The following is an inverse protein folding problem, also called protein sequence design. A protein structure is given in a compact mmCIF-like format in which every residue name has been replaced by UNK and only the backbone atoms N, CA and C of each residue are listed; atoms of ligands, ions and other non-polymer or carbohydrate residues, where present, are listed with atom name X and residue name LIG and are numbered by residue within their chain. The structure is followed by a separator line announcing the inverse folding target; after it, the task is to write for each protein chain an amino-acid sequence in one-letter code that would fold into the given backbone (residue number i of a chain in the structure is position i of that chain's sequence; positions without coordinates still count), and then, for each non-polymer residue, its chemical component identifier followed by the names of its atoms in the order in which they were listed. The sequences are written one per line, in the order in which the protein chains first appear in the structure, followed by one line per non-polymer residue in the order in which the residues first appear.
data_IF_754992265278
#
_entry.id   IF_754992265278
#
_cell.length_a   1.000
_cell.length_b   1.000
_cell.length_c   1.000
_cell.angle_alpha   90.00
_cell.angle_beta   90.00
_cell.angle_gamma   90.00
#
_symmetry.space_group_name_H-M   'P 1'
#
loop_
_entity.id
_entity.type
_entity.pdbx_description
1 polymer ?
#
# COMPACT_ATOMS: atom_id res chain seq x y z
N UNK A 1 8.93 -13.05 -59.93
CA UNK A 1 7.86 -12.06 -59.40
C UNK A 1 8.40 -12.06 -57.81
N UNK A 2 9.48 -11.10 -57.56
CA UNK A 2 10.08 -11.72 -55.74
C UNK A 2 8.38 -10.99 -54.74
N UNK A 3 8.69 -12.27 -54.14
CA UNK A 3 7.36 -11.59 -52.81
C UNK A 3 7.77 -10.55 -51.86
N UNK A 4 7.38 -9.62 -51.47
CA UNK A 4 7.26 -8.38 -51.02
C UNK A 4 8.05 -8.67 -49.54
N UNK A 5 8.88 -8.54 -48.68
CA UNK A 5 9.17 -8.85 -47.67
C UNK A 5 8.55 -7.90 -46.56
N UNK A 6 7.76 -9.02 -45.64
CA UNK A 6 6.89 -8.84 -44.49
C UNK A 6 7.72 -8.12 -44.12
N UNK A 7 7.68 -6.54 -44.32
CA UNK A 7 8.13 -5.49 -42.87
C UNK A 7 7.44 -5.06 -41.95
N UNK A 8 6.79 -6.44 -40.88
CA UNK A 8 6.23 -6.87 -39.78
C UNK A 8 7.77 -5.52 -38.99
N UNK A 9 7.56 -4.98 -37.60
CA UNK A 9 8.34 -4.91 -36.93
C UNK A 9 8.62 -6.16 -36.17
N UNK A 10 9.90 -6.91 -35.68
CA UNK A 10 10.14 -7.82 -34.92
C UNK A 10 9.18 -7.92 -34.01
N UNK A 11 8.59 -9.13 -33.15
CA UNK A 11 7.28 -8.97 -32.14
C UNK A 11 8.39 -8.95 -30.86
N UNK A 12 9.64 -9.12 -30.46
CA UNK A 12 10.52 -8.59 -29.70
C UNK A 12 10.50 -7.37 -29.37
N UNK A 13 10.47 -6.39 -30.48
CA UNK A 13 10.50 -4.98 -30.06
C UNK A 13 9.18 -4.49 -30.17
N UNK A 14 8.03 -5.16 -30.70
CA UNK A 14 6.51 -4.75 -30.35
C UNK A 14 6.18 -4.86 -29.04
N UNK A 15 6.63 -6.29 -28.60
CA UNK A 15 6.46 -6.69 -26.62
C UNK A 15 7.08 -6.03 -25.99
N UNK A 16 8.29 -5.72 -26.00
CA UNK A 16 9.62 -4.96 -25.05
C UNK A 16 9.50 -3.50 -24.83
N UNK A 17 9.27 -3.13 -26.33
CA UNK A 17 9.71 -1.88 -26.54
C UNK A 17 8.10 -0.90 -26.66
N UNK A 18 7.08 -1.75 -27.62
CA UNK A 18 6.10 -1.24 -27.48
C UNK A 18 4.79 -1.29 -26.41
N UNK A 19 4.65 -2.30 -26.37
CA UNK A 19 3.27 -2.90 -25.64
C UNK A 19 4.04 -2.76 -24.00
N UNK A 20 4.70 -3.17 -23.73
CA UNK A 20 5.19 -3.23 -22.05
C UNK A 20 5.26 -1.42 -21.81
N UNK A 21 5.36 -0.59 -22.47
CA UNK A 21 4.90 0.57 -22.01
C UNK A 21 3.69 1.76 -22.25
N UNK A 22 2.61 0.81 -23.29
CA UNK A 22 1.75 1.36 -22.91
C UNK A 22 0.44 1.51 -21.51
N UNK A 23 0.03 2.59 -21.72
CA UNK A 23 -0.91 2.37 -20.29
C UNK A 23 -1.67 1.35 -20.47
N UNK A 24 -2.30 1.13 -19.14
CA UNK A 24 -2.86 -0.32 -18.82
C UNK A 24 -4.17 -0.18 -19.63
N UNK A 25 -5.34 0.31 -19.83
CA UNK A 25 -6.13 0.51 -20.68
C UNK A 25 -5.81 0.07 -22.31
N UNK A 26 -5.30 0.97 -22.81
CA UNK A 26 -4.66 0.68 -24.11
C UNK A 26 -3.75 -0.78 -24.21
N UNK A 27 -2.90 -1.18 -23.47
CA UNK A 27 -2.52 -2.69 -23.22
C UNK A 27 -3.90 -3.88 -23.23
N UNK A 28 -4.82 -3.70 -22.36
CA UNK A 28 -6.04 -4.32 -22.83
C UNK A 28 -6.65 -4.23 -23.89
N UNK A 29 -6.53 -3.42 -24.43
CA UNK A 29 -7.28 -2.98 -25.67
C UNK A 29 -6.58 -4.61 -27.26
N UNK A 30 -5.28 -3.79 -26.79
CA UNK A 30 -4.12 -4.76 -27.42
C UNK A 30 -4.04 -6.24 -27.17
N UNK A 31 -4.47 -6.95 -25.87
CA UNK A 31 -4.63 -7.97 -25.88
C UNK A 31 -5.74 -8.56 -26.62
N UNK A 32 -7.12 -7.55 -26.81
CA UNK A 32 -8.00 -8.43 -27.56
C UNK A 32 -7.99 -8.25 -29.57
N UNK A 33 -6.58 -7.39 -30.14
CA UNK A 33 -6.74 -7.96 -31.04
C UNK A 33 -6.22 -9.22 -32.03
N UNK A 34 -5.07 -9.76 -30.87
CA UNK A 34 -4.86 -10.89 -31.81
C UNK A 34 -4.30 -11.99 -30.14
N UNK A 35 -4.62 -13.25 -30.68
CA UNK A 35 -4.10 -14.39 -29.46
C UNK A 35 -2.37 -14.41 -28.86
N UNK A 36 -1.74 -13.84 -29.90
CA UNK A 36 -0.08 -14.02 -29.91
C UNK A 36 0.16 -12.69 -29.10
N UNK A 37 -0.50 -11.64 -28.57
CA UNK A 37 -0.12 -10.08 -28.00
C UNK A 37 -0.92 -10.57 -26.41
N UNK A 38 -1.98 -11.17 -26.78
CA UNK A 38 -2.89 -11.62 -25.67
C UNK A 38 -2.07 -13.01 -25.25
N UNK A 39 -1.07 -13.43 -25.35
CA UNK A 39 -0.60 -14.53 -24.90
C UNK A 39 1.08 -14.11 -24.10
N UNK A 40 1.47 -12.92 -24.57
CA UNK A 40 2.72 -12.55 -24.68
C UNK A 40 3.05 -11.37 -23.66
N UNK A 41 1.25 -11.12 -23.30
CA UNK A 41 1.16 -9.41 -22.26
C UNK A 41 0.72 -10.53 -21.47
N UNK A 42 0.48 -11.70 -21.30
CA UNK A 42 0.04 -12.29 -19.85
C UNK A 42 0.97 -13.00 -19.52
N UNK A 43 2.31 -12.99 -19.83
CA UNK A 43 3.21 -13.71 -19.05
C UNK A 43 3.89 -12.96 -17.83
N UNK A 44 4.38 -13.83 -16.71
CA UNK A 44 4.84 -12.94 -15.49
C UNK A 44 6.08 -11.78 -15.78
N UNK A 45 6.86 -12.16 -16.84
CA UNK A 45 8.02 -10.94 -17.12
C UNK A 45 7.75 -10.10 -17.92
N UNK A 46 6.59 -10.03 -18.70
CA UNK A 46 5.75 -8.89 -19.11
C UNK A 46 5.15 -8.19 -18.25
N UNK A 47 4.55 -8.73 -17.58
CA UNK A 47 3.46 -7.78 -16.49
C UNK A 47 4.34 -7.01 -15.31
N UNK A 48 5.73 -7.79 -15.21
CA UNK A 48 6.36 -6.92 -13.99
C UNK A 48 7.43 -6.22 -14.80
N UNK A 49 7.36 -6.34 -15.94
CA UNK A 49 8.11 -4.87 -16.41
C UNK A 49 6.78 -3.94 -17.15
N UNK A 50 5.66 -4.43 -17.19
CA UNK A 50 4.79 -3.24 -17.70
C UNK A 50 4.57 -3.33 -16.12
N UNK A 51 4.69 -3.53 -15.37
CA UNK A 51 4.51 -2.90 -13.54
C UNK A 51 5.50 -1.54 -13.53
N UNK A 52 7.06 -2.42 -13.82
CA UNK A 52 8.12 -0.94 -13.36
C UNK A 52 7.81 0.18 -14.71
N UNK A 53 7.39 0.46 -15.74
CA UNK A 53 6.94 1.33 -16.58
C UNK A 53 5.80 2.19 -16.18
N UNK A 54 4.73 1.66 -14.98
CA UNK A 54 3.70 2.27 -14.21
C UNK A 54 4.44 3.28 -13.74
N UNK A 55 3.08 4.15 -13.15
CA UNK A 55 3.29 4.97 -12.27
C UNK A 55 3.12 4.41 -10.36
N UNK A 56 3.61 4.68 -10.44
CA UNK A 56 3.65 4.23 -8.33
C UNK A 56 2.89 5.28 -7.74
N UNK A 57 1.35 5.23 -7.81
CA UNK A 57 0.25 6.20 -7.07
C UNK A 57 -0.01 5.78 -5.93
N UNK A 58 -0.33 6.81 -4.78
CA UNK A 58 -0.58 6.05 -3.58
C UNK A 58 -2.47 5.89 -3.74
N UNK A 59 -2.52 4.46 -3.51
CA UNK A 59 -4.02 3.83 -3.54
C UNK A 59 -4.86 4.43 -2.12
N UNK A 60 -6.05 5.10 -2.54
CA UNK A 60 -7.05 4.98 -1.49
C UNK A 60 -8.28 3.83 -2.27
N UNK A 61 -9.11 3.78 -0.75
CA UNK A 61 -10.01 3.01 -1.21
C UNK A 61 -11.37 3.26 -0.30
N UNK A 62 -12.58 3.37 -1.15
CA UNK A 62 -13.71 3.71 -0.49
C UNK A 62 -14.35 2.70 -0.27
N UNK A 63 -15.52 2.56 0.26
CA UNK A 63 -16.46 1.48 1.18
C UNK A 63 -17.39 1.87 0.65
N UNK A 64 -17.96 1.47 -0.27
CA UNK A 64 -19.79 2.49 -0.35
C UNK A 64 -20.94 1.05 0.15
N UNK A 65 -21.49 1.10 0.82
CA UNK A 65 -22.80 0.28 1.04
C UNK A 65 -24.03 0.18 0.15
N UNK A 66 -24.50 -0.38 -0.84
CA UNK A 66 -25.18 -0.42 -1.65
C UNK A 66 -26.68 -1.56 -1.38
N UNK A 67 -27.09 -1.45 -0.16
CA UNK A 67 -27.95 -2.47 0.44
C UNK A 67 -27.86 -3.76 0.26
N UNK A 68 -28.66 -4.41 0.19
CA UNK A 68 -28.78 -5.84 -0.01
C UNK A 68 -27.80 -6.63 -1.43
N UNK A 69 -27.26 -5.75 -1.96
CA UNK A 69 -26.24 -6.46 -2.94
C UNK A 69 -24.96 -6.42 -2.71
N UNK A 70 -24.73 -6.14 -1.07
CA UNK A 70 -23.27 -5.78 -0.42
C UNK A 70 -22.65 -4.51 -0.65
N UNK A 71 -21.54 -4.68 0.01
CA UNK A 71 -20.48 -3.52 -0.06
C UNK A 71 -19.87 -3.46 -1.11
N UNK A 72 -19.38 -2.67 -1.76
CA UNK A 72 -18.82 -2.07 -3.05
C UNK A 72 -17.16 -1.48 -2.18
N UNK A 73 -16.04 -1.97 -3.16
CA UNK A 73 -14.89 -1.09 -2.61
C UNK A 73 -14.13 -0.69 -3.78
N UNK A 74 -14.26 0.68 -3.89
CA UNK A 74 -13.65 1.46 -5.10
C UNK A 74 -11.95 1.68 -4.51
N UNK A 75 -11.03 1.06 -5.82
CA UNK A 75 -10.05 1.23 -5.42
C UNK A 75 -9.62 2.23 -6.52
N UNK A 76 -8.90 3.62 -5.84
CA UNK A 76 -8.71 4.99 -6.43
C UNK A 76 -7.61 5.03 -5.71
N UNK A 77 -6.36 5.38 -7.10
CA UNK A 77 -5.18 5.80 -6.82
C UNK A 77 -4.96 7.55 -7.03
N UNK A 78 -4.73 8.40 -6.16
CA UNK A 78 -4.11 9.67 -5.88
C UNK A 78 -3.45 9.69 -7.19
N UNK A 79 -3.61 10.39 -8.18
CA UNK A 79 -2.84 10.50 -9.70
C UNK A 79 -2.67 12.42 -9.25
N UNK A 80 -1.70 12.46 -8.61
CA UNK A 80 -1.32 14.20 -8.34
C UNK A 80 -0.17 14.48 -9.19
N UNK A 81 -0.29 13.93 -11.29
CA UNK A 81 0.54 15.05 -12.25
C UNK A 81 -0.11 16.26 -11.88
N UNK A 82 0.76 16.95 -12.53
CA UNK A 82 0.99 18.56 -12.44
C UNK A 82 0.49 18.35 -14.13
N UNK A 83 -1.08 19.76 -14.16
CA UNK A 83 -2.05 19.97 -14.92
C UNK A 83 -3.32 18.88 -14.78
N UNK A 84 -3.43 17.89 -14.58
CA UNK A 84 -4.33 17.48 -13.94
C UNK A 84 -5.45 18.12 -13.04
N UNK A 85 -6.85 18.01 -13.96
CA UNK A 85 -7.71 18.93 -13.33
C UNK A 85 -8.38 17.68 -11.62
N UNK A 86 -8.32 18.69 -10.74
CA UNK A 86 -8.97 17.58 -9.30
C UNK A 86 -9.97 16.93 -9.66
N UNK A 87 -10.92 16.99 -10.44
CA UNK A 87 -11.82 15.92 -10.24
C UNK A 87 -11.41 14.47 -11.23
N UNK A 88 -10.47 14.85 -11.87
CA UNK A 88 -9.45 13.44 -12.67
C UNK A 88 -8.32 12.82 -11.34
N UNK A 89 -7.70 14.20 -10.30
CA UNK A 89 -6.89 13.13 -9.48
C UNK A 89 -7.44 11.90 -8.73
N UNK A 90 -8.62 12.05 -8.40
CA UNK A 90 -9.16 10.89 -7.48
C UNK A 90 -10.52 10.04 -8.13
N UNK A 91 -9.85 9.19 -9.78
CA UNK A 91 -11.07 8.38 -10.29
C UNK A 91 -10.53 6.60 -9.83
N UNK A 92 -11.78 6.15 -9.78
CA UNK A 92 -12.27 4.94 -9.15
C UNK A 92 -11.39 4.32 -10.65
N UNK A 93 -10.59 3.35 -10.35
CA UNK A 93 -10.16 2.28 -11.27
C UNK A 93 -10.72 0.91 -11.69
N UNK A 94 -10.76 0.45 -9.95
CA UNK A 94 -11.54 -0.98 -9.90
C UNK A 94 -12.66 -0.57 -8.63
N UNK A 95 -13.99 -1.47 -9.26
CA UNK A 95 -15.11 -1.50 -8.66
C UNK A 95 -15.28 -2.76 -8.29
N UNK A 96 -14.79 -3.90 -6.70
CA UNK A 96 -15.65 -4.57 -6.11
C UNK A 96 -16.74 -4.97 -5.57
N UNK A 97 -17.46 -5.62 -6.36
CA UNK A 97 -18.74 -6.34 -5.17
C UNK A 97 -18.27 -6.90 -4.26
N UNK A 98 -17.75 -6.96 -3.22
CA UNK A 98 -17.71 -7.56 -1.91
C UNK A 98 -18.66 -8.11 -1.28
N UNK A 99 -18.98 -9.14 -0.54
CA UNK A 99 -20.38 -9.65 0.18
C UNK A 99 -20.61 -8.57 1.42
N UNK A 100 -21.69 -9.13 2.20
CA UNK A 100 -21.88 -8.36 3.49
C UNK A 100 -20.77 -8.24 4.54
N UNK A 101 -19.79 -7.60 4.21
CA UNK A 101 -18.76 -7.64 5.04
C UNK A 101 -18.00 -6.34 4.70
N UNK A 102 -17.10 -5.48 5.76
CA UNK A 102 -16.67 -4.41 5.65
C UNK A 102 -15.21 -4.58 4.78
N UNK A 103 -15.24 -4.49 3.51
CA UNK A 103 -13.71 -4.77 2.99
C UNK A 103 -12.60 -3.86 3.19
N UNK A 104 -10.93 -4.07 3.70
CA UNK A 104 -10.32 -3.53 3.40
C UNK A 104 -9.56 -3.93 2.68
N UNK A 105 -8.47 -2.29 2.11
CA UNK A 105 -7.06 -2.84 1.56
C UNK A 105 -5.87 -3.54 3.10
N UNK A 106 -5.42 -4.17 2.77
CA UNK A 106 -4.33 -4.94 3.71
C UNK A 106 -2.88 -4.48 3.32
N UNK A 107 -2.62 -4.88 2.31
CA UNK A 107 -1.76 -4.49 1.67
C UNK A 107 -1.68 -4.55 -0.13
N UNK A 108 -0.51 -4.05 -0.99
CA UNK A 108 -0.47 -3.70 -2.15
C UNK A 108 0.82 -4.34 -2.51
N UNK A 109 1.18 -4.72 -3.49
CA UNK A 109 2.79 -5.05 -3.98
C UNK A 109 2.49 -5.53 -5.42
N UNK A 110 3.11 -4.68 -6.27
CA UNK A 110 3.70 -4.98 -7.83
C UNK A 110 1.57 -4.83 -8.55
N UNK A 111 1.01 -3.99 -7.71
CA UNK A 111 -0.66 -4.00 -8.32
C UNK A 111 -1.25 -5.22 -7.84
N UNK A 112 -0.64 -6.16 -7.60
CA UNK A 112 -1.74 -7.06 -6.80
C UNK A 112 -2.33 -6.50 -5.32
N UNK A 113 -3.22 -6.41 -4.50
CA UNK A 113 -3.90 -6.10 -3.37
C UNK A 113 -4.12 -7.50 -2.63
N UNK A 114 -3.97 -6.92 -1.60
CA UNK A 114 -4.61 -8.00 -0.22
C UNK A 114 -5.61 -7.44 0.29
N UNK A 115 -6.76 -8.02 0.07
CA UNK A 115 -7.97 -7.68 0.67
C UNK A 115 -8.52 -8.41 2.02
N UNK A 116 -8.99 -7.66 3.01
CA UNK A 116 -9.53 -8.13 3.92
C UNK A 116 -10.92 -8.09 3.96
N UNK A 117 -11.55 -9.35 4.17
CA UNK A 117 -13.06 -9.18 4.32
C UNK A 117 -13.48 -8.93 6.23
N UNK A 118 -13.71 -8.16 6.64
CA UNK A 118 -13.91 -8.53 8.12
C UNK A 118 -12.09 -8.68 9.00
N UNK A 119 -12.33 -9.55 10.22
CA UNK A 119 -11.00 -9.49 10.47
C UNK A 119 -10.33 -10.95 9.89
N UNK A 120 -11.04 -11.74 9.16
CA UNK A 120 -10.49 -12.91 9.06
C UNK A 120 -10.29 -13.70 7.71
N UNK A 121 -11.26 -12.99 6.88
CA UNK A 121 -11.40 -13.55 5.53
C UNK A 121 -10.35 -12.83 4.81
N UNK A 122 -9.27 -13.29 3.98
CA UNK A 122 -8.04 -12.62 2.96
C UNK A 122 -8.64 -13.37 1.62
N UNK A 123 -8.10 -12.63 0.38
CA UNK A 123 -8.54 -12.21 -0.96
C UNK A 123 -7.01 -11.53 -1.69
N UNK A 124 -6.46 -12.29 -2.10
CA UNK A 124 -5.64 -11.43 -3.18
C UNK A 124 -6.67 -11.29 -4.19
N UNK A 125 -6.39 -10.01 -4.55
CA UNK A 125 -6.59 -9.26 -6.08
C UNK A 125 -6.25 -8.87 -6.79
N UNK A 126 -6.04 -8.92 -8.23
CA UNK A 126 -5.95 -8.04 -9.46
C UNK A 126 -6.73 -6.96 -9.82
N UNK A 127 -6.64 -5.97 -9.63
CA UNK A 127 -8.10 -5.13 -9.92
C UNK A 127 -7.55 -4.80 -11.37
N UNK A 128 -6.73 -4.80 -12.12
CA UNK A 128 -6.43 -4.54 -13.45
C UNK A 128 -7.11 -5.44 -14.39
N UNK A 129 -6.94 -7.20 -13.95
CA UNK A 129 -8.02 -8.11 -14.48
C UNK A 129 -9.14 -8.89 -13.99
N UNK A 130 -9.52 -7.79 -12.72
CA UNK A 130 -10.49 -7.84 -11.79
C UNK A 130 -10.45 -9.68 -11.44
N UNK A 131 -9.59 -10.61 -11.56
CA UNK A 131 -9.43 -11.61 -10.66
C UNK A 131 -9.29 -11.59 -9.01
N UNK A 132 -9.67 -12.09 -8.40
CA UNK A 132 -9.60 -12.19 -7.08
C UNK A 132 -9.76 -13.63 -6.63
N UNK A 133 -8.90 -14.06 -5.71
CA UNK A 133 -9.24 -15.89 -5.06
C UNK A 133 -8.47 -15.51 -3.02
N UNK A 134 -9.31 -16.46 -2.71
CA UNK A 134 -9.46 -16.35 -1.24
C UNK A 134 -8.42 -17.30 -1.05
N UNK A 135 -7.82 -16.68 0.20
CA UNK A 135 -6.59 -17.08 1.05
C UNK A 135 -6.99 -17.84 2.54
N UNK A 136 -7.58 -19.22 2.43
CA UNK A 136 -8.42 -19.88 3.13
C UNK A 136 -7.13 -20.16 4.45
N UNK A 137 -5.62 -20.20 4.10
CA UNK A 137 -4.38 -20.78 4.73
C UNK A 137 -4.04 -19.72 6.13
N UNK A 138 -4.42 -18.68 5.76
CA UNK A 138 -4.24 -17.59 6.49
C UNK A 138 -5.58 -17.21 7.26
N UNK A 139 -6.13 -17.75 7.41
CA UNK A 139 -7.44 -17.05 8.30
C UNK A 139 -7.28 -17.21 9.83
N UNK A 140 -7.22 -16.24 10.22
CA UNK A 140 -7.09 -15.52 11.52
C UNK A 140 -5.96 -15.61 11.86
N UNK A 141 -5.17 -15.14 11.08
CA UNK A 141 -3.42 -14.80 11.37
C UNK A 141 -3.72 -13.20 11.29
N UNK A 142 -2.73 -12.34 11.73
CA UNK A 142 -2.63 -10.70 11.30
C UNK A 142 -1.58 -10.81 10.13
N UNK A 143 -1.96 -9.94 9.07
CA UNK A 143 -1.10 -9.16 8.47
C UNK A 143 0.18 -8.43 8.60
N UNK A 144 1.20 -8.42 8.59
CA UNK A 144 2.02 -7.72 8.56
C UNK A 144 2.58 -6.98 7.44
N UNK A 145 2.92 -7.47 6.34
CA UNK A 145 3.16 -7.49 5.45
C UNK A 145 2.93 -7.97 3.65
N UNK A 146 3.33 -7.72 2.69
CA UNK A 146 3.22 -8.39 1.57
C UNK A 146 4.64 -8.07 0.80
N UNK A 147 5.40 -9.16 -0.06
CA UNK A 147 6.28 -8.60 -0.26
C UNK A 147 6.89 -9.60 -1.47
N UNK A 148 7.14 -9.07 -2.63
CA UNK A 148 8.29 -10.23 -3.75
C UNK A 148 9.55 -10.64 -2.84
N UNK A 149 9.47 -12.36 -3.06
CA UNK A 149 11.41 -12.70 -2.22
C UNK A 149 11.82 -12.59 -3.75
N UNK A 150 12.83 -11.89 -3.91
CA UNK A 150 13.44 -11.46 -4.98
C UNK A 150 14.39 -13.23 -5.37
N UNK A 151 14.84 -13.71 -4.84
CA UNK A 151 15.49 -14.97 -5.35
C UNK A 151 14.64 -15.76 -5.90
N UNK A 152 13.38 -16.10 -5.59
CA UNK A 152 12.66 -16.91 -5.72
C UNK A 152 11.29 -16.65 -6.64
N UNK A 153 11.34 -14.94 -7.11
CA UNK A 153 10.51 -14.13 -7.31
C UNK A 153 9.05 -14.60 -6.69
N UNK A 154 8.99 -15.65 -6.37
CA UNK A 154 7.20 -15.92 -5.54
C UNK A 154 6.77 -14.63 -4.34
N UNK A 155 5.42 -14.49 -4.45
CA UNK A 155 5.16 -13.93 -3.36
C UNK A 155 4.63 -14.05 -2.33
N UNK A 156 5.46 -13.41 -1.11
CA UNK A 156 4.85 -14.19 0.53
C UNK A 156 4.53 -12.94 1.17
N UNK A 157 4.04 -13.20 2.17
CA UNK A 157 3.10 -12.68 3.06
C UNK A 157 3.80 -12.84 4.57
N UNK A 158 4.25 -11.73 4.96
CA UNK A 158 4.54 -11.69 6.50
C UNK A 158 3.38 -11.90 7.39
N UNK A 159 3.05 -12.62 7.96
CA UNK A 159 2.08 -12.87 9.46
C UNK A 159 2.62 -12.98 10.94
N UNK A 160 1.44 -12.53 11.34
CA UNK A 160 1.21 -13.00 13.01
C UNK A 160 0.48 -13.44 13.33
N UNK A 161 0.72 -14.27 14.57
CA UNK A 161 0.17 -15.23 15.22
C UNK A 161 -0.15 -14.93 16.57
N UNK A 162 -1.69 -14.57 17.17
CA UNK A 162 -1.33 -14.36 18.64
C UNK A 162 -2.57 -14.49 19.06
N UNK A 163 -2.50 -15.91 20.71
CA UNK A 163 -3.66 -16.55 20.89
C UNK A 163 -4.44 -15.07 21.58
N UNK A 164 -3.89 -14.26 22.67
CA UNK A 164 -4.15 -13.01 23.38
C UNK A 164 -4.91 -11.89 22.37
N UNK A 165 -4.42 -11.95 21.15
CA UNK A 165 -5.29 -11.01 20.10
C UNK A 165 -6.11 -11.60 19.24
N UNK A 166 -6.38 -13.17 18.72
CA UNK A 166 -7.14 -13.74 18.52
C UNK A 166 -8.41 -14.60 19.26
N UNK A 167 -9.25 -15.33 18.39
CA UNK A 167 -10.67 -16.23 19.38
C UNK A 167 -9.56 -17.30 19.68
N UNK A 168 -9.23 -17.90 20.47
CA UNK A 168 -8.99 -19.48 21.29
C UNK A 168 -9.18 -20.35 20.34
N UNK A 169 -10.31 -20.57 19.76
CA UNK A 169 -11.26 -21.50 19.16
C UNK A 169 -10.81 -21.59 17.47
N UNK A 170 -10.12 -20.91 16.93
CA UNK A 170 -9.37 -21.15 15.65
C UNK A 170 -8.62 -21.93 15.24
N UNK A 171 -7.48 -22.00 15.97
CA UNK A 171 -6.37 -23.04 15.58
C UNK A 171 -5.28 -23.34 17.05
N UNK A 172 -6.11 -24.07 17.66
CA UNK A 172 -5.76 -24.40 19.22
C UNK A 172 -4.24 -25.34 18.77
N UNK A 173 -3.23 -24.86 19.51
CA UNK A 173 -1.89 -24.83 18.97
C UNK A 173 -0.69 -24.65 18.65
N UNK A 174 -1.19 -23.64 17.62
CA UNK A 174 -0.37 -22.78 16.97
C UNK A 174 -0.02 -21.83 17.83
N UNK A 175 1.57 -21.99 17.31
CA UNK A 175 2.54 -20.93 18.41
C UNK A 175 2.49 -19.59 18.04
N UNK A 176 3.13 -18.71 19.23
CA UNK A 176 2.91 -17.29 19.16
C UNK A 176 3.93 -17.03 18.66
N UNK A 177 4.09 -15.97 17.65
CA UNK A 177 5.13 -15.28 16.46
C UNK A 177 4.74 -15.01 14.96
N UNK A 178 5.85 -14.50 14.28
CA UNK A 178 5.80 -14.63 13.04
C UNK A 178 5.73 -15.29 12.12
N UNK A 179 4.93 -15.46 10.98
CA UNK A 179 5.25 -16.85 9.69
C UNK A 179 5.51 -16.02 8.62
N UNK A 180 5.57 -17.01 7.86
CA UNK A 180 5.50 -16.56 5.71
C UNK A 180 4.68 -17.52 5.85
N UNK A 181 3.77 -16.87 4.49
CA UNK A 181 3.23 -17.31 3.48
C UNK A 181 3.09 -17.50 2.06
N UNK A 182 3.94 -18.27 1.25
CA UNK A 182 3.62 -17.96 -0.14
C UNK A 182 2.66 -18.02 -0.70
N UNK A 183 2.28 -16.88 -1.41
CA UNK A 183 1.02 -17.51 -2.62
C UNK A 183 0.95 -17.83 -3.41
N UNK A 184 -0.13 -18.59 -3.38
CA UNK A 184 -0.68 -19.76 -4.53
C UNK A 184 -0.30 -20.99 -4.23
N UNK A 185 0.96 -21.00 -2.98
CA UNK A 185 0.76 -22.73 -2.15
C UNK A 185 -0.01 -22.88 -1.69
N UNK A 186 0.21 -24.48 -1.80
CA UNK A 186 -0.84 -25.73 -0.91
C UNK A 186 -0.61 -25.78 0.20
N UNK A 187 0.45 -25.61 0.98
CA UNK A 187 1.42 -25.38 2.01
C UNK A 187 0.81 -24.38 2.96
N UNK A 188 1.10 -24.78 4.61
CA UNK A 188 0.09 -24.08 5.69
C UNK A 188 1.60 -22.66 5.65
N UNK A 189 1.26 -21.74 6.27
CA UNK A 189 2.38 -20.46 7.08
C UNK A 189 3.38 -21.51 7.65
N UNK A 190 4.50 -20.90 7.55
CA UNK A 190 5.98 -21.40 8.16
C UNK A 190 6.01 -20.67 9.08
N UNK A 191 6.32 -21.16 10.32
CA UNK A 191 6.82 -19.95 11.34
C UNK A 191 8.31 -19.80 11.12
N UNK A 192 8.55 -18.59 11.98
CA UNK A 192 9.82 -17.79 11.21
C UNK A 192 10.37 -17.38 12.59
N UNK A 193 9.83 -17.06 13.64
CA UNK A 193 10.24 -16.81 15.00
C UNK A 193 9.68 -15.92 15.74
N UNK A 194 9.47 -15.38 16.78
CA UNK A 194 9.06 -14.28 17.41
C UNK A 194 9.89 -13.39 17.41
N UNK A 195 8.48 -12.33 17.24
CA UNK A 195 8.66 -10.80 17.97
C UNK A 195 8.16 -10.57 18.76
N UNK A 196 8.15 -9.84 19.55
CA UNK A 196 7.67 -9.69 20.89
C UNK A 196 6.09 -9.11 20.60
N UNK A 197 4.95 -9.45 21.10
CA UNK A 197 3.55 -8.73 20.73
C UNK A 197 2.93 -7.51 21.21
N UNK A 198 4.02 -7.03 21.71
CA UNK A 198 3.33 -5.46 22.29
C UNK A 198 4.47 -4.22 21.11
N UNK A 199 5.42 -5.64 20.20
CA UNK A 199 6.43 -4.68 19.61
C UNK A 199 4.83 -4.41 17.82
N UNK A 200 4.16 -5.05 17.57
CA UNK A 200 3.17 -5.19 16.62
C UNK A 200 1.82 -4.21 16.96
N UNK A 201 1.84 -3.41 17.88
CA UNK A 201 1.07 -2.41 17.57
C UNK A 201 1.04 -1.36 16.33
N UNK A 202 0.41 -1.88 15.10
CA UNK A 202 0.03 -1.79 13.50
C UNK A 202 0.53 -0.09 13.12
N UNK A 203 1.69 -0.33 12.38
CA UNK A 203 1.55 1.00 11.27
C UNK A 203 1.45 -0.21 9.93
N UNK A 204 1.19 0.08 8.86
CA UNK A 204 1.20 -0.09 8.04
C UNK A 204 2.25 -0.27 7.51
N UNK A 205 3.16 -1.39 6.61
CA UNK A 205 4.00 -1.48 6.70
C UNK A 205 4.72 -1.41 4.99
N UNK A 206 5.88 -0.76 4.94
CA UNK A 206 6.03 -0.35 3.56
C UNK A 206 7.21 -0.85 3.61
N UNK A 207 7.49 -1.49 1.72
CA UNK A 207 8.48 -2.38 1.39
C UNK A 207 9.62 -1.55 0.71
N UNK A 208 10.78 -1.22 1.83
CA UNK A 208 12.41 -0.50 1.19
C UNK A 208 13.22 -0.94 1.44
N UNK A 209 14.14 -0.95 0.03
CA UNK A 209 15.56 -1.69 0.35
C UNK A 209 15.44 -2.77 0.61
N UNK A 210 14.23 -3.78 -0.17
CA UNK A 210 14.51 -4.92 -0.13
C UNK A 210 14.17 -5.54 1.42
N UNK A 211 13.46 -4.61 2.57
CA UNK A 211 12.94 -4.86 3.24
C UNK A 211 11.20 -4.26 3.89
N UNK A 212 10.87 -5.05 4.18
CA UNK A 212 9.60 -4.63 5.40
C UNK A 212 9.86 -3.36 6.50
N UNK A 213 9.59 -2.26 6.46
CA UNK A 213 9.59 -1.31 7.40
C UNK A 213 8.31 -1.09 7.94
N UNK A 214 8.11 -0.78 9.48
CA UNK A 214 6.77 -0.09 10.30
C UNK A 214 7.44 0.23 11.56
N UNK A 215 6.83 1.29 11.46
CA UNK A 215 6.81 1.77 13.25
C UNK A 215 6.71 0.86 14.34
N UNK A 216 7.28 1.04 15.21
CA UNK A 216 6.86 0.22 16.50
C UNK A 216 6.41 1.35 17.56
N UNK A 217 5.30 0.81 17.77
CA UNK A 217 4.37 2.16 18.73
C UNK A 217 4.16 0.94 19.84
N UNK A 218 5.40 1.39 20.99
CA UNK A 218 5.16 0.87 22.08
C UNK A 218 5.10 2.25 23.00
N UNK A 219 4.15 1.88 23.74
CA UNK A 219 3.70 2.77 25.11
C UNK A 219 4.90 4.31 24.77
N UNK A 220 3.97 5.26 24.89
CA UNK A 220 4.22 6.98 24.78
C UNK A 220 5.97 7.29 25.13
N UNK A 221 6.51 6.65 25.49
CA UNK A 221 7.78 6.83 26.25
C UNK A 221 9.10 6.29 26.41
N UNK A 222 9.45 5.31 25.76
CA UNK A 222 10.75 4.33 25.83
C UNK A 222 11.49 4.23 24.49
N UNK A 223 10.52 4.02 23.17
CA UNK A 223 11.20 3.51 21.71
C UNK A 223 10.42 3.84 21.00
N UNK A 224 11.46 5.32 19.83
CA UNK A 224 11.44 5.28 18.61
C UNK A 224 12.14 4.38 17.68
N UNK A 225 12.08 3.23 17.61
CA UNK A 225 12.32 1.76 16.35
C UNK A 225 11.32 2.14 15.52
N UNK A 226 11.89 1.44 14.24
CA UNK A 226 11.66 0.88 13.23
C UNK A 226 11.94 -0.39 13.26
N UNK A 227 10.71 -1.48 13.17
CA UNK A 227 11.20 -2.88 13.21
C UNK A 227 11.38 -2.91 11.39
N UNK A 228 12.26 -3.90 11.16
CA UNK A 228 12.68 -4.59 9.51
C UNK A 228 12.55 -6.07 9.59
N UNK A 229 11.68 -6.46 8.61
CA UNK A 229 11.67 -7.87 8.10
C UNK A 229 12.46 -7.89 6.95
N UNK A 230 14.06 -8.28 6.97
CA UNK A 230 15.01 -8.47 5.69
C UNK A 230 13.74 -9.51 4.47
N UNK A 231 13.74 -9.59 3.31
CA UNK A 231 12.57 -10.20 2.45
C UNK A 231 13.42 -11.58 2.15
N UNK A 232 14.79 -11.22 2.03
CA UNK A 232 15.59 -11.93 1.50
C UNK A 232 16.32 -13.22 2.96
N UNK A 233 16.50 -13.03 3.92
CA UNK A 233 17.04 -13.99 4.76
C UNK A 233 15.94 -14.10 5.36
N UNK A 234 14.66 -13.32 5.23
CA UNK A 234 13.59 -13.80 6.59
C UNK A 234 13.65 -13.30 7.88
N UNK A 235 14.37 -12.38 8.35
CA UNK A 235 14.98 -12.23 9.35
C UNK A 235 14.87 -10.93 9.99
N UNK A 236 14.27 -10.56 11.49
CA UNK A 236 14.09 -9.66 11.72
C UNK A 236 15.33 -8.69 12.41
N UNK A 237 14.90 -7.40 12.47
CA UNK A 237 16.36 -6.48 12.77
C UNK A 237 15.17 -5.05 13.05
N UNK A 238 16.29 -4.24 14.17
CA UNK A 238 15.24 -2.90 14.14
C UNK A 238 16.86 -1.76 13.61
N UNK A 239 15.94 -0.34 13.62
CA UNK A 239 16.63 0.59 13.67
C UNK A 239 16.12 1.84 14.37
N UNK A 240 16.87 2.65 14.53
CA UNK A 240 16.86 3.93 15.10
C UNK A 240 15.54 4.77 14.42
N UNK A 241 14.56 5.22 14.94
CA UNK A 241 14.16 6.76 14.19
C UNK A 241 14.12 8.01 15.15
N UNK A 242 13.50 8.53 14.42
CA UNK A 242 13.21 10.32 15.25
C UNK A 242 12.55 9.62 16.35
N UNK A 243 12.39 10.63 17.49
CA UNK A 243 11.94 11.04 18.80
C UNK A 243 10.34 11.67 18.10
N UNK A 244 9.71 10.65 18.52
CA UNK A 244 7.70 11.08 17.71
C UNK A 244 6.60 11.09 19.00
N UNK A 245 5.85 12.10 19.56
CA UNK A 245 5.21 11.90 20.76
C UNK A 245 3.81 10.77 20.34
N UNK A 246 3.76 10.19 19.39
CA UNK A 246 2.88 8.94 19.09
C UNK A 246 3.11 8.23 18.07
N UNK A 247 2.19 7.97 17.06
CA UNK A 247 1.73 6.76 15.79
C UNK A 247 2.87 7.66 14.78
N UNK A 248 3.48 7.15 14.20
CA UNK A 248 4.03 7.46 13.11
C UNK A 248 3.41 6.48 11.96
N UNK A 249 3.75 7.25 10.31
CA UNK A 249 3.63 6.72 9.18
C UNK A 249 4.84 6.64 8.54
N UNK A 250 5.24 5.71 8.04
CA UNK A 250 6.03 5.61 7.15
C UNK A 250 5.68 5.40 5.39
N UNK A 251 6.75 6.54 4.67
CA UNK A 251 6.86 6.33 3.14
C UNK A 251 8.37 6.82 2.73
N UNK A 252 7.90 6.24 1.46
CA UNK A 252 9.11 6.40 0.55
C UNK A 252 9.01 8.17 0.06
N UNK A 253 10.45 8.55 0.27
CA UNK A 253 9.96 10.34 -0.63
C UNK A 253 11.67 10.03 -0.90
N UNK A 254 11.91 10.72 -2.67
CA UNK A 254 12.93 10.46 -2.96
C UNK A 254 14.17 9.87 -2.99
N UNK A 255 13.67 8.32 -2.64
CA UNK A 255 14.43 7.25 -2.60
C UNK A 255 15.05 7.22 -1.41
N UNK A 256 14.71 7.51 -0.22
CA UNK A 256 14.85 7.98 0.98
C UNK A 256 13.84 7.73 1.94
N UNK A 257 14.12 6.74 3.32
CA UNK A 257 12.90 6.35 3.90
C UNK A 257 12.61 8.01 4.49
N UNK A 258 10.91 8.20 4.51
CA UNK A 258 10.33 9.02 5.14
C UNK A 258 9.69 8.82 6.51
N UNK A 259 9.29 9.67 7.33
CA UNK A 259 8.25 9.29 8.49
C UNK A 259 7.89 10.73 9.04
N UNK A 260 6.02 10.69 8.81
CA UNK A 260 5.37 11.54 9.23
C UNK A 260 4.78 11.22 10.70
N UNK A 261 4.66 12.39 11.65
CA UNK A 261 4.11 12.18 12.49
C UNK A 261 3.16 13.56 13.42
N UNK A 262 2.18 13.56 13.88
CA UNK A 262 1.42 14.71 14.47
C UNK A 262 2.15 14.75 16.19
N UNK A 263 2.29 16.01 16.65
CA UNK A 263 2.21 16.49 17.48
C UNK A 263 1.42 16.24 18.38
N UNK A 264 1.12 15.72 19.77
CA UNK A 264 0.23 16.21 21.07
C UNK A 264 -0.68 16.69 20.39
N UNK A 265 -1.01 17.89 19.98
CA UNK A 265 -2.55 18.32 19.82
C UNK A 265 -2.41 18.47 18.51
N UNK A 266 -2.31 17.21 17.38
CA UNK A 266 -2.56 17.96 16.25
C UNK A 266 -2.54 18.62 15.59
N UNK A 267 -2.06 19.61 15.66
CA UNK A 267 -1.96 20.87 14.81
C UNK A 267 -0.89 20.96 13.99
N UNK A 268 -0.17 20.06 14.36
CA UNK A 268 1.12 20.04 13.36
C UNK A 268 1.65 18.92 12.41
N UNK A 269 2.12 18.61 11.44
CA UNK A 269 2.69 17.31 10.99
C UNK A 269 4.27 17.44 10.79
N UNK A 270 5.43 16.62 11.48
CA UNK A 270 6.50 16.45 11.42
C UNK A 270 6.85 15.74 10.51
N UNK A 271 7.29 16.05 9.59
CA UNK A 271 8.17 15.30 8.43
C UNK A 271 9.76 14.84 8.31
N UNK A 272 9.87 14.03 8.70
CA UNK A 272 11.02 13.09 8.81
C UNK A 272 12.00 12.47 7.56
N UNK A 273 13.22 12.58 7.56
CA UNK A 273 13.21 11.99 6.25
C UNK A 273 15.05 11.75 6.76
N UNK A 274 15.06 10.18 6.53
CA UNK A 274 16.65 9.49 6.45
C UNK A 274 17.83 10.51 5.56
N UNK A 275 18.88 10.98 6.26
CA UNK A 275 19.69 11.11 5.13
C UNK A 275 20.77 10.40 5.23
N UNK A 276 20.88 9.29 5.51
CA UNK A 276 21.59 7.98 5.46
C UNK A 276 21.22 6.83 6.28
N UNK A 277 20.94 5.94 5.35
CA UNK A 277 19.83 4.78 6.12
C UNK A 277 20.90 3.94 7.10
N UNK A 278 22.45 3.65 6.46
CA UNK A 278 23.01 2.76 6.99
C UNK A 278 23.38 3.06 8.48
N UNK A 279 23.39 4.79 8.72
CA UNK A 279 24.09 5.27 10.30
C UNK A 279 22.79 5.35 10.83
N UNK A 280 21.15 5.17 10.07
CA UNK A 280 20.54 5.55 11.01
C UNK A 280 19.93 6.70 11.50
N UNK A 281 20.23 7.97 10.37
CA UNK A 281 20.86 9.54 10.63
C UNK A 281 19.58 9.98 10.02
N UNK A 282 18.54 10.71 10.59
CA UNK A 282 17.32 11.28 10.29
C UNK A 282 17.64 12.87 10.53
N UNK A 283 16.30 13.91 9.61
CA UNK A 283 16.43 15.24 9.37
C UNK A 283 14.98 15.88 9.69
N UNK A 284 14.44 16.79 10.60
CA UNK A 284 13.70 17.27 10.11
C UNK A 284 13.13 18.01 9.58
N UNK A 285 12.94 17.52 7.79
CA UNK A 285 12.50 18.35 6.20
C UNK A 285 11.43 19.12 6.31
N UNK A 286 10.46 18.70 7.08
CA UNK A 286 9.22 19.85 7.09
C UNK A 286 8.49 20.20 8.39
N UNK A 287 7.86 20.88 8.99
CA UNK A 287 7.06 21.21 10.17
C UNK A 287 5.91 21.82 9.34
N UNK A 288 4.56 21.42 9.20
CA UNK A 288 3.98 21.73 8.76
C UNK A 288 2.25 21.90 9.53
N UNK A 289 2.04 23.39 10.01
CA UNK A 289 1.27 24.15 10.40
C UNK A 289 -0.70 23.51 9.94
N UNK A 290 -1.00 23.00 10.79
CA UNK A 290 -2.90 22.73 10.16
C UNK A 290 -3.45 23.55 10.67
N UNK A 291 -4.13 24.65 10.12
CA UNK A 291 -5.52 25.25 10.91
C UNK A 291 -6.36 24.15 11.60
N UNK A 292 -6.67 23.37 12.53
CA UNK A 292 -7.29 22.41 12.71
C UNK A 292 -8.76 23.03 12.95
N UNK A 293 -8.71 24.17 13.62
CA UNK A 293 -9.52 24.34 14.24
C UNK A 293 -11.04 25.06 13.03
N UNK A 294 -10.43 25.75 12.41
CA UNK A 294 -10.81 26.59 10.59
C UNK A 294 -11.17 25.29 9.74
N UNK A 295 -10.49 24.18 9.80
CA UNK A 295 -10.49 23.10 9.34
C UNK A 295 -11.69 22.03 9.45
N UNK A 296 -11.79 21.94 10.98
CA UNK A 296 -12.52 21.50 11.48
C UNK A 296 -14.20 21.64 11.26
N UNK A 297 -13.91 22.96 11.25
CA UNK A 297 -15.12 23.84 11.30
C UNK A 297 -15.98 23.95 9.69
N UNK A 298 -15.24 24.05 9.01
CA UNK A 298 -15.77 23.89 7.06
C UNK A 298 -16.36 21.86 7.27
N UNK A 299 -14.73 21.36 6.95
CA UNK A 299 -15.04 20.50 6.81
C UNK A 299 -15.36 18.82 7.19
N UNK A 300 -15.67 19.03 8.77
CA UNK A 300 -16.29 18.31 10.05
C UNK A 300 -15.38 17.69 10.39
N UNK A 301 -15.23 16.75 12.17
CA UNK A 301 -14.38 16.69 12.57
C UNK A 301 -12.69 15.64 12.04
N UNK A 302 -11.90 15.93 12.41
CA UNK A 302 -10.86 15.19 12.40
C UNK A 302 -10.42 14.45 13.48
N UNK A 303 -9.77 13.42 12.78
CA UNK A 303 -9.53 12.20 13.56
C UNK A 303 -7.66 11.93 13.57
N UNK A 304 -7.26 11.63 14.14
CA UNK A 304 -5.33 11.85 14.26
C UNK A 304 -5.36 10.40 13.71
N UNK A 305 -5.99 9.12 14.18
CA UNK A 305 -5.68 7.91 13.92
C UNK A 305 -5.40 7.51 12.50
N UNK A 306 -4.60 7.42 11.58
CA UNK A 306 -4.30 6.77 10.46
C UNK A 306 -4.91 7.80 9.42
N UNK A 307 -4.96 9.20 9.11
CA UNK A 307 -5.95 9.32 8.42
C UNK A 307 -4.92 11.08 7.35
N UNK A 308 -3.63 10.32 7.37
CA UNK A 308 -2.63 11.18 6.83
C UNK A 308 -1.74 10.08 5.70
N UNK A 309 -1.47 10.57 4.75
CA UNK A 309 -0.62 9.94 3.44
C UNK A 309 0.11 11.26 3.01
N UNK A 310 1.65 11.43 3.21
CA UNK A 310 2.74 12.07 2.42
C UNK A 310 2.38 11.22 1.20
N UNK A 311 2.50 12.16 0.49
CA UNK A 311 3.42 11.85 -1.02
C UNK A 311 4.15 12.80 -1.52
N UNK A 312 5.34 12.49 -2.51
CA UNK A 312 6.57 13.48 -2.89
C UNK A 312 6.40 12.91 -4.46
N UNK A 313 6.18 14.18 -5.03
CA UNK A 313 6.45 14.19 -6.92
C UNK A 313 7.26 15.04 -7.24
N UNK A 314 8.28 14.40 -7.38
CA UNK A 314 9.36 16.07 -8.46
C UNK A 314 9.67 17.08 -7.48
N UNK A 315 10.00 16.45 -6.06
CA UNK A 315 10.27 17.42 -4.68
C UNK A 315 9.31 17.71 -4.35
N UNK A 316 8.26 18.57 -5.15
CA UNK A 316 7.00 18.26 -3.93
C UNK A 316 6.43 17.68 -3.18
N UNK A 317 6.15 18.06 -1.61
CA UNK A 317 5.56 17.05 -0.55
C UNK A 317 3.92 17.53 -0.68
N UNK A 318 3.38 16.79 -0.78
CA UNK A 318 1.71 16.91 -0.74
C UNK A 318 1.55 15.72 0.18
N UNK A 319 0.29 16.35 1.34
CA UNK A 319 -0.32 15.54 2.84
C UNK A 319 -1.97 15.51 2.05
N UNK A 320 -2.48 14.19 2.32
CA UNK A 320 -3.89 13.85 1.89
C UNK A 320 -4.52 13.75 3.20
N UNK A 321 -5.46 14.77 3.75
CA UNK A 321 -5.76 14.48 5.21
C UNK A 321 -7.02 14.33 5.23
N UNK A 322 -7.57 13.23 5.87
CA UNK A 322 -9.08 12.94 5.91
C UNK A 322 -9.33 14.11 6.88
N UNK A 323 -10.83 14.74 6.70
CA UNK A 323 -11.88 15.51 7.44
C UNK A 323 -13.07 14.88 7.37
N UNK A 324 -13.75 14.58 8.05
CA UNK A 324 -15.15 14.23 8.42
C UNK A 324 -15.03 13.21 6.88
N UNK A 325 -16.29 14.16 5.93
CA UNK A 325 -16.21 13.35 4.80
C UNK A 325 -15.94 13.70 3.32
N UNK A 326 -14.63 14.15 4.07
CA UNK A 326 -13.70 15.32 3.18
C UNK A 326 -12.38 15.00 3.15
N UNK A 327 -11.59 14.29 1.73
CA UNK A 327 -9.88 14.57 1.74
C UNK A 327 -9.48 15.82 1.08
N UNK A 328 -8.50 16.25 2.14
CA UNK A 328 -7.99 17.49 2.05
C UNK A 328 -6.96 16.92 1.24
N UNK A 329 -5.98 18.01 0.43
CA UNK A 329 -4.51 18.11 -0.43
C UNK A 329 -4.39 19.28 0.11
N UNK A 330 -2.65 19.28 0.77
CA UNK A 330 -2.43 20.21 2.07
C UNK A 330 -0.95 20.38 1.76
N UNK A 331 -0.31 21.57 1.32
CA UNK A 331 1.54 21.10 0.78
C UNK A 331 2.04 21.47 1.98
N UNK A 332 3.36 21.73 1.75
CA UNK A 332 4.42 21.81 2.37
C UNK A 332 4.05 23.33 3.64
N UNK A 333 3.70 24.22 3.02
CA UNK A 333 3.68 25.42 3.64
C UNK A 333 2.25 25.28 4.70
N UNK A 334 1.50 24.13 4.54
CA UNK A 334 0.06 23.95 5.68
C UNK A 334 -0.90 24.75 4.72
N UNK A 335 -1.28 25.03 3.12
CA UNK A 335 -1.82 25.46 2.69
C UNK A 335 -3.22 24.55 2.15
N UNK A 336 -4.07 25.09 1.73
CA UNK A 336 -5.43 23.93 1.29
C UNK A 336 -4.83 24.06 0.15
N UNK A 337 -4.20 22.83 -0.97
CA UNK A 337 -4.56 23.28 -2.66
C UNK A 337 -6.06 22.74 -2.96
N UNK A 338 -6.08 22.04 -2.30
CA UNK A 338 -7.54 21.04 -2.87
C UNK A 338 -8.13 20.42 -1.89
N UNK A 339 -9.65 20.33 -2.16
CA UNK A 339 -10.68 19.20 -0.96
C UNK A 339 -11.79 18.28 -2.08
N UNK A 340 -12.05 17.27 -1.80
CA UNK A 340 -12.25 16.17 -2.11
C UNK A 340 -13.35 15.53 -1.34
N UNK A 341 -15.00 15.56 -1.64
CA UNK A 341 -15.99 15.31 -0.69
C UNK A 341 -15.61 13.61 -1.66
N UNK A 342 -15.66 13.06 -0.06
CA UNK A 342 -15.47 11.50 -0.06
C UNK A 342 -15.84 10.89 1.21
N UNK A 343 -17.18 10.37 1.39
CA UNK A 343 -17.60 9.85 2.47
C UNK A 343 -16.84 9.08 3.62
N UNK A 344 -16.14 8.31 2.50
CA UNK A 344 -15.23 6.26 3.31
C UNK A 344 -14.54 6.18 2.70
N UNK A 345 -13.35 6.80 2.38
CA UNK A 345 -11.85 6.60 2.40
C UNK A 345 -11.39 6.73 3.24
N UNK A 346 -10.46 5.46 3.21
CA UNK A 346 -9.31 5.07 3.79
C UNK A 346 -8.19 5.09 3.35
N UNK A 347 -6.75 5.36 3.45
CA UNK A 347 -5.60 5.25 3.23
C UNK A 347 -4.94 3.59 3.59
N UNK A 348 -3.86 3.26 2.35
CA UNK A 348 -3.48 1.88 2.08
C UNK A 348 -2.04 2.09 2.59
#
# INVERSE_FOLDING_TARGET
MADPPNRGLPDEISIWEILVRLPPKALLRCRAVCRAWRSATSTRDFLLAHHGHQLTLPLLYGCTNVGVQGEVLDIIPFDHRPGLAAADQLQSVARLVLGLSYPCVEASCNGLLLLSLGRRDFFVCNPATRQYAPLRQIYGYVLLGMYPHSPTGEYRLLLYWDEDLIYPDLAPGTQDGSYVFTLGSGEPPRYTGYPDSGILMFSNSILFHGSLHWHIDKDASTSNMIMLFDTTSESFRQMRAPVVPGHASLFEMDGMLGMSSFNHAATTIDIWMSQDYDSEAWALKYRVDLPVTDLTAQFGKFTETWNVVVTCWNGDVLMLIKFGEWLLQVDADGKLVASFHRKLVRFT
#
